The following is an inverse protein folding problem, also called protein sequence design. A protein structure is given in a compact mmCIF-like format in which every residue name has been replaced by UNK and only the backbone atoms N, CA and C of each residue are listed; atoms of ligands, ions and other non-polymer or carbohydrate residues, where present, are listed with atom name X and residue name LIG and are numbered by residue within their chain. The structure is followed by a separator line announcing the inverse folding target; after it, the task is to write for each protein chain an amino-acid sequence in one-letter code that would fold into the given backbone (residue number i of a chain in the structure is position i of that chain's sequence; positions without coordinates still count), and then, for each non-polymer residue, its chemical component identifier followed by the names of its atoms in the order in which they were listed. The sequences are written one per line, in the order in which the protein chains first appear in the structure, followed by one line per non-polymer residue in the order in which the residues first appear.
data_IF_417114924937
#
_entry.id   IF_417114924937
#
_cell.length_a   1.000
_cell.length_b   1.000
_cell.length_c   1.000
_cell.angle_alpha   90.00
_cell.angle_beta   90.00
_cell.angle_gamma   90.00
#
_symmetry.space_group_name_H-M   'P 1'
#
loop_
_entity.id
_entity.type
_entity.pdbx_description
1 polymer ?
#
# COMPACT_ATOMS: atom_id res chain seq x y z
N UNK A 1 -26.39 -9.06 33.33
CA UNK A 1 -25.10 -9.18 31.55
C UNK A 1 -26.18 -8.87 30.96
N UNK A 2 -25.40 -7.23 30.54
CA UNK A 2 -26.02 -6.23 29.60
C UNK A 2 -25.91 -7.12 28.01
N UNK A 3 -27.12 -7.18 27.28
CA UNK A 3 -26.92 -7.95 25.68
C UNK A 3 -26.73 -6.47 25.47
N UNK A 4 -25.30 -6.19 24.37
CA UNK A 4 -25.49 -5.46 23.29
C UNK A 4 -26.55 -4.98 22.18
N UNK A 5 -27.05 -3.76 22.16
CA UNK A 5 -28.35 -3.22 21.52
C UNK A 5 -27.78 -3.81 20.35
N UNK A 6 -28.42 -4.18 19.38
CA UNK A 6 -28.96 -3.85 17.82
C UNK A 6 -27.79 -3.95 17.21
N UNK A 7 -27.93 -2.47 17.24
CA UNK A 7 -26.90 -1.44 16.57
C UNK A 7 -25.51 -1.96 17.08
N UNK A 8 -25.00 -2.20 17.74
CA UNK A 8 -23.95 -2.64 18.12
C UNK A 8 -23.77 -3.53 17.90
N UNK A 9 -24.47 -4.95 17.90
CA UNK A 9 -23.85 -6.10 17.04
C UNK A 9 -23.29 -5.83 15.55
N UNK A 10 -24.96 -5.44 15.13
CA UNK A 10 -24.19 -5.15 13.70
C UNK A 10 -22.88 -4.57 13.05
N UNK A 11 -22.41 -3.38 13.85
CA UNK A 11 -21.54 -2.56 13.92
C UNK A 11 -19.86 -3.67 14.07
N UNK A 12 -20.53 -4.70 15.26
CA UNK A 12 -19.24 -5.57 15.75
C UNK A 12 -19.09 -6.52 14.52
N UNK A 13 -20.24 -6.99 13.93
CA UNK A 13 -20.03 -7.81 12.61
C UNK A 13 -19.69 -7.40 11.21
N UNK A 14 -19.86 -6.31 10.87
CA UNK A 14 -19.47 -5.38 10.06
C UNK A 14 -18.18 -5.39 10.25
N UNK A 15 -17.62 -4.86 11.32
CA UNK A 15 -16.03 -4.74 11.63
C UNK A 15 -15.25 -6.05 11.37
N UNK A 16 -16.10 -7.32 12.15
CA UNK A 16 -15.34 -8.14 11.57
C UNK A 16 -15.26 -8.66 10.42
N UNK A 17 -15.97 -8.56 9.57
CA UNK A 17 -15.97 -8.76 8.12
C UNK A 17 -14.87 -8.05 7.82
N UNK A 18 -14.75 -6.57 7.63
CA UNK A 18 -13.84 -5.99 7.07
C UNK A 18 -12.77 -6.49 7.46
N UNK A 19 -12.56 -6.87 8.77
CA UNK A 19 -11.00 -7.54 8.96
C UNK A 19 -10.71 -8.87 8.46
N UNK A 20 -11.33 -9.38 8.42
CA UNK A 20 -11.72 -10.74 7.56
C UNK A 20 -10.95 -10.50 6.14
N UNK A 21 -12.15 -9.27 5.08
CA UNK A 21 -11.38 -9.06 4.13
C UNK A 21 -10.48 -8.31 3.65
N UNK A 22 -9.82 -7.55 4.86
CA UNK A 22 -8.67 -6.77 5.06
C UNK A 22 -7.11 -8.40 4.98
N UNK A 23 -7.05 -9.16 5.41
CA UNK A 23 -6.76 -10.54 5.33
C UNK A 23 -7.24 -11.19 4.36
N UNK A 24 -7.96 -11.00 3.80
CA UNK A 24 -7.93 -11.74 2.88
C UNK A 24 -7.39 -11.38 1.17
N UNK A 25 -7.46 -9.85 1.05
CA UNK A 25 -6.84 -8.89 0.44
C UNK A 25 -5.06 -9.08 0.29
N UNK A 26 -4.87 -9.03 1.49
CA UNK A 26 -3.22 -9.34 1.64
C UNK A 26 -2.79 -10.78 1.28
N UNK A 27 -3.57 -11.94 1.65
CA UNK A 27 -3.07 -12.99 1.18
C UNK A 27 -3.08 -13.23 -0.42
N UNK A 28 -4.04 -12.73 -0.75
CA UNK A 28 -4.58 -12.18 -2.61
C UNK A 28 -3.50 -11.95 -3.18
N UNK A 29 -3.19 -10.38 -3.25
CA UNK A 29 -1.56 -9.86 -2.87
C UNK A 29 -0.40 -11.01 -2.82
N UNK A 30 -0.17 -11.38 -2.36
CA UNK A 30 0.73 -12.31 -1.87
C UNK A 30 1.27 -13.51 -2.73
N UNK A 31 0.23 -14.05 -3.19
CA UNK A 31 -0.47 -15.79 -4.12
C UNK A 31 -0.11 -14.58 -5.27
N UNK A 32 -0.63 -13.27 -5.69
CA UNK A 32 -0.08 -12.95 -7.36
C UNK A 32 0.83 -12.55 -7.69
N UNK A 33 1.73 -11.67 -6.51
CA UNK A 33 3.26 -11.59 -6.65
C UNK A 33 3.88 -12.85 -6.56
N UNK A 34 3.71 -13.73 -6.11
CA UNK A 34 4.62 -15.27 -5.73
C UNK A 34 4.65 -15.71 -7.70
N UNK A 35 3.46 -15.56 -8.16
CA UNK A 35 3.71 -15.97 -10.02
C UNK A 35 2.08 -17.13 -9.51
N UNK A 36 1.51 -17.53 -8.63
CA UNK A 36 0.39 -18.47 -8.40
C UNK A 36 -0.66 -18.34 -8.40
N UNK A 37 -0.93 -17.43 -9.30
CA UNK A 37 -2.65 -17.55 -9.25
C UNK A 37 -3.72 -18.39 -9.94
N UNK A 38 -4.66 -18.84 -9.16
CA UNK A 38 -5.65 -20.34 -9.35
C UNK A 38 -5.31 -19.99 -11.23
N UNK A 39 -5.73 -21.23 -11.97
CA UNK A 39 -5.24 -21.60 -13.00
C UNK A 39 -6.72 -21.90 -13.71
N UNK A 40 -7.92 -21.97 -12.80
CA UNK A 40 -9.21 -21.84 -12.90
C UNK A 40 -10.44 -20.68 -12.22
N UNK A 41 -11.29 -20.19 -12.33
CA UNK A 41 -12.65 -20.06 -11.34
C UNK A 41 -12.63 -20.76 -10.25
N UNK A 42 -11.73 -19.63 -8.96
CA UNK A 42 -11.73 -20.35 -7.72
C UNK A 42 -12.84 -19.03 -7.14
N UNK A 43 -13.58 -19.63 -5.76
CA UNK A 43 -13.99 -18.94 -5.06
C UNK A 43 -12.97 -19.29 -3.73
N UNK A 44 -12.81 -18.37 -2.60
CA UNK A 44 -11.75 -18.43 -1.49
C UNK A 44 -12.38 -17.89 -0.11
N UNK A 45 -11.82 -18.49 0.72
CA UNK A 45 -12.51 -18.01 2.24
C UNK A 45 -10.47 -18.17 2.42
N UNK A 46 -10.41 -18.01 3.92
CA UNK A 46 -9.45 -17.71 5.01
C UNK A 46 -9.47 -19.19 5.57
N UNK A 47 -8.96 -20.04 5.80
CA UNK A 47 -8.43 -20.94 7.20
C UNK A 47 -8.17 -20.38 8.28
N UNK A 48 -7.64 -21.36 9.16
CA UNK A 48 -7.62 -20.47 11.12
C UNK A 48 -6.02 -20.19 10.99
N UNK A 49 -5.16 -20.08 9.66
CA UNK A 49 -4.02 -19.50 9.72
C UNK A 49 -3.91 -18.35 9.19
N UNK A 50 -5.29 -18.00 8.35
CA UNK A 50 -5.12 -16.88 7.49
C UNK A 50 -4.83 -16.72 5.91
N UNK A 51 -4.52 -18.07 5.82
CA UNK A 51 -4.42 -18.36 4.52
C UNK A 51 -6.13 -18.61 3.55
N UNK A 52 -5.82 -18.46 2.17
CA UNK A 52 -6.83 -18.12 1.16
C UNK A 52 -6.78 -19.79 0.91
N UNK A 53 -8.36 -20.56 1.09
CA UNK A 53 -8.51 -21.61 1.10
C UNK A 53 -9.52 -22.07 -0.19
N UNK A 54 -9.40 -22.85 -1.23
CA UNK A 54 -10.70 -22.76 -1.96
C UNK A 54 -11.94 -23.13 -1.52
N UNK A 55 -12.97 -22.67 -1.75
CA UNK A 55 -14.54 -23.22 -1.33
C UNK A 55 -15.20 -23.18 -2.60
N UNK A 56 -16.40 -23.81 -2.55
CA UNK A 56 -17.58 -24.04 -3.34
C UNK A 56 -17.96 -22.77 -3.74
N UNK A 57 -18.65 -22.70 -5.07
CA UNK A 57 -19.04 -21.40 -5.35
C UNK A 57 -20.17 -21.28 -4.90
N UNK A 58 -20.55 -20.07 -4.34
CA UNK A 58 -21.47 -19.24 -3.70
C UNK A 58 -21.60 -20.18 -2.35
N UNK A 59 -20.23 -20.29 -1.46
CA UNK A 59 -20.08 -20.72 -0.16
C UNK A 59 -20.58 -19.77 0.47
N UNK A 60 -21.58 -19.53 1.86
CA UNK A 60 -21.57 -18.01 2.38
C UNK A 60 -20.43 -17.75 3.45
N UNK A 61 -19.59 -18.19 3.04
CA UNK A 61 -17.68 -18.22 3.58
C UNK A 61 -17.12 -16.96 2.63
N UNK A 62 -17.41 -17.40 1.38
CA UNK A 62 -16.72 -16.81 0.36
C UNK A 62 -16.38 -15.31 0.30
N UNK A 63 -14.83 -14.90 0.45
CA UNK A 63 -14.18 -13.96 0.51
C UNK A 63 -14.13 -13.19 -0.49
N UNK A 64 -13.47 -13.50 -1.18
CA UNK A 64 -13.03 -13.53 -2.45
C UNK A 64 -12.44 -14.41 -3.83
N UNK A 65 -13.31 -13.88 -5.30
CA UNK A 65 -12.86 -14.55 -6.15
C UNK A 65 -11.82 -14.43 -7.28
N UNK A 66 -11.67 -15.58 -8.29
CA UNK A 66 -10.59 -15.12 -8.56
C UNK A 66 -11.16 -15.75 -10.24
N UNK A 67 -10.75 -14.85 -11.37
CA UNK A 67 -11.62 -15.31 -12.24
C UNK A 67 -10.16 -14.79 -13.38
N UNK A 68 -10.35 -16.30 -14.18
CA UNK A 68 -8.98 -15.71 -15.29
C UNK A 68 -8.94 -14.93 -16.30
N UNK A 69 -9.57 -13.95 -16.81
CA UNK A 69 -9.64 -12.80 -17.31
C UNK A 69 -9.54 -11.60 -16.61
N UNK A 70 -9.87 -11.52 -15.21
CA UNK A 70 -10.47 -10.15 -14.46
C UNK A 70 -9.28 -10.23 -13.22
N UNK A 71 -8.99 -11.18 -13.18
CA UNK A 71 -8.34 -11.57 -11.63
C UNK A 71 -9.04 -11.68 -10.70
N UNK A 72 -8.64 -11.29 -9.59
CA UNK A 72 -9.26 -11.08 -8.27
C UNK A 72 -10.34 -10.41 -8.28
N UNK A 73 -11.57 -10.64 -7.93
CA UNK A 73 -13.27 -9.85 -7.99
C UNK A 73 -13.43 -10.08 -6.48
N UNK A 74 -14.88 -9.10 -6.27
CA UNK A 74 -15.48 -9.63 -5.53
C UNK A 74 -16.57 -11.40 -5.53
N UNK A 75 -16.63 -11.45 -4.23
CA UNK A 75 -17.77 -12.80 -3.71
C UNK A 75 -18.94 -12.82 -4.57
N UNK A 76 -19.69 -13.77 -5.33
CA UNK A 76 -20.48 -13.68 -6.04
C UNK A 76 -21.82 -13.29 -4.72
N UNK A 77 -21.87 -13.46 -3.55
CA UNK A 77 -22.91 -13.28 -2.81
C UNK A 77 -23.15 -11.43 -2.78
N UNK A 78 -24.12 -10.95 -2.04
CA UNK A 78 -24.23 -9.98 -1.91
C UNK A 78 -23.44 -9.33 -0.66
N UNK A 79 -22.54 -8.53 -0.51
CA UNK A 79 -21.85 -7.96 0.93
C UNK A 79 -22.66 -6.56 0.90
N UNK A 80 -22.60 -6.39 2.54
CA UNK A 80 -22.69 -4.70 2.61
C UNK A 80 -22.26 -3.96 1.91
N UNK A 81 -23.07 -2.72 2.09
CA UNK A 81 -22.19 -1.47 0.98
C UNK A 81 -20.79 -1.36 1.42
N UNK A 82 -20.67 -0.60 2.92
CA UNK A 82 -19.31 -0.49 3.35
C UNK A 82 -18.18 -1.60 2.71
N UNK A 83 -18.63 -2.81 2.84
CA UNK A 83 -17.53 -3.73 2.70
C UNK A 83 -17.44 -3.79 0.80
N UNK A 84 -18.39 -3.75 0.47
CA UNK A 84 -18.51 -3.99 -1.40
C UNK A 84 -17.05 -2.37 -1.87
N UNK A 85 -17.51 -1.53 -1.68
CA UNK A 85 -16.83 -0.43 -1.09
C UNK A 85 -15.34 -0.54 -0.82
N UNK A 86 -15.35 -0.94 0.07
CA UNK A 86 -13.89 -1.64 0.57
C UNK A 86 -13.05 -2.37 -0.17
N UNK A 87 -13.67 -3.40 -0.99
CA UNK A 87 -13.18 -4.36 -1.56
C UNK A 87 -12.64 -3.28 -3.76
N UNK A 88 -13.87 -2.73 -3.43
CA UNK A 88 -13.50 -2.16 -4.87
C UNK A 88 -12.08 -1.09 -4.71
N UNK A 89 -12.09 -0.40 -3.32
CA UNK A 89 -11.06 0.65 -3.29
C UNK A 89 -9.31 -0.54 -3.45
N UNK A 90 -9.38 -1.90 -3.04
CA UNK A 90 -8.37 -2.27 -2.53
C UNK A 90 -8.40 -3.38 -3.32
N UNK A 91 -8.98 -4.37 -4.48
CA UNK A 91 -9.04 -5.11 -5.28
C UNK A 91 -8.12 -5.01 -6.17
N UNK A 92 -8.16 -3.78 -6.83
CA UNK A 92 -7.22 -3.54 -8.07
C UNK A 92 -5.63 -3.39 -7.74
N UNK A 93 -5.29 -3.05 -6.19
CA UNK A 93 -4.27 -3.38 -5.89
C UNK A 93 -3.64 -4.58 -5.74
N UNK A 94 -4.22 -5.29 -5.90
CA UNK A 94 -4.09 -6.75 -5.65
C UNK A 94 -3.61 -7.65 -7.02
N UNK A 95 -4.20 -7.19 -8.19
CA UNK A 95 -3.92 -7.45 -9.65
C UNK A 95 -2.30 -7.44 -9.82
N UNK A 96 -1.64 -6.56 -9.07
CA UNK A 96 0.21 -6.07 -9.24
C UNK A 96 1.13 -7.58 -9.72
N UNK A 97 1.09 -7.55 -10.61
CA UNK A 97 2.40 -8.89 -11.04
C UNK A 97 3.59 -8.65 -12.10
N UNK A 98 4.34 -9.64 -11.88
CA UNK A 98 5.44 -9.72 -13.15
C UNK A 98 5.21 -9.28 -14.27
N UNK A 99 5.32 -8.17 -15.25
CA UNK A 99 5.34 -7.85 -16.62
C UNK A 99 3.81 -6.75 -16.47
N UNK A 100 2.79 -6.86 -15.30
CA UNK A 100 1.43 -6.13 -15.15
C UNK A 100 1.49 -5.38 -13.93
N UNK A 101 2.54 -4.29 -14.01
CA UNK A 101 2.75 -3.55 -12.48
C UNK A 101 1.12 -2.62 -12.10
N UNK A 102 0.56 -2.34 -11.30
CA UNK A 102 -0.22 -1.33 -11.13
C UNK A 102 0.24 -0.20 -10.26
N UNK A 103 -0.04 0.80 -10.98
CA UNK A 103 1.21 2.11 -10.51
C UNK A 103 -0.32 3.30 -10.13
N UNK A 104 -0.12 4.00 -8.82
CA UNK A 104 -1.50 4.70 -8.68
C UNK A 104 -0.44 6.25 -7.83
N UNK A 105 -0.93 6.91 -8.12
CA UNK A 105 -0.34 8.49 -7.25
C UNK A 105 -1.86 8.55 -5.96
N UNK A 106 -1.44 8.98 -5.26
CA UNK A 106 -2.27 9.44 -4.17
C UNK A 106 -1.67 10.83 -3.92
N UNK A 107 -2.58 11.83 -3.62
CA UNK A 107 -2.53 13.34 -3.15
C UNK A 107 -3.71 13.90 -2.20
N UNK A 108 -3.05 14.49 -1.27
CA UNK A 108 -4.14 14.98 -0.29
C UNK A 108 -4.10 16.41 -0.90
N UNK A 109 -5.44 17.52 -0.91
CA UNK A 109 -5.54 18.74 -1.16
C UNK A 109 -6.36 19.29 -0.18
N UNK A 110 -6.41 20.50 0.08
CA UNK A 110 -7.38 21.18 0.11
C UNK A 110 -8.34 21.90 -0.86
N UNK A 111 -9.82 21.87 -0.48
CA UNK A 111 -10.71 22.10 -1.78
C UNK A 111 -10.31 23.16 -2.85
N UNK A 112 -9.41 24.08 -1.88
CA UNK A 112 -9.25 25.19 -3.43
C UNK A 112 -7.72 24.11 -4.16
N UNK A 113 -7.38 23.33 -3.93
CA UNK A 113 -6.05 22.63 -4.68
C UNK A 113 -4.65 22.85 -4.05
N UNK A 114 -5.11 23.47 -3.08
CA UNK A 114 -3.69 23.65 -2.26
C UNK A 114 -3.44 22.23 -1.30
N UNK A 115 -2.21 21.71 -1.84
CA UNK A 115 -1.14 20.65 -1.19
C UNK A 115 -0.34 21.13 0.55
N UNK A 116 -0.24 22.14 0.31
CA UNK A 116 0.06 22.66 1.91
C UNK A 116 0.08 24.04 2.06
N UNK A 117 -0.07 24.96 3.23
CA UNK A 117 -0.04 26.28 3.57
C UNK A 117 0.95 27.23 2.80
N UNK A 118 0.47 28.50 2.74
CA UNK A 118 1.42 29.18 2.45
C UNK A 118 2.85 29.17 3.02
N UNK A 119 3.31 28.87 4.66
CA UNK A 119 4.37 28.19 5.52
C UNK A 119 4.62 27.13 4.96
N UNK A 120 4.33 26.33 3.98
CA UNK A 120 4.93 24.72 3.22
C UNK A 120 4.53 23.86 4.38
N UNK A 121 3.17 24.07 5.77
CA UNK A 121 3.30 22.96 6.42
C UNK A 121 1.59 21.92 5.91
N UNK A 122 1.89 21.41 5.78
CA UNK A 122 1.15 20.00 5.21
C UNK A 122 0.42 18.95 5.99
N UNK A 123 0.70 19.07 7.45
CA UNK A 123 -0.12 18.36 8.03
C UNK A 123 -1.23 18.53 8.67
N UNK A 124 -1.82 16.85 8.60
CA UNK A 124 -3.54 16.89 8.41
C UNK A 124 -4.71 17.46 7.86
N UNK A 125 -3.46 17.84 6.32
CA UNK A 125 -4.89 18.32 5.20
C UNK A 125 -6.01 17.17 5.15
N UNK A 126 -5.68 16.20 5.40
CA UNK A 126 -6.88 14.84 5.41
C UNK A 126 -7.25 14.45 6.69
N UNK A 127 -8.23 13.78 6.97
CA UNK A 127 -8.47 12.86 8.28
C UNK A 127 -7.70 11.69 8.41
N UNK A 128 -8.25 11.38 9.73
CA UNK A 128 -7.91 9.67 10.51
C UNK A 128 -8.12 9.14 9.20
N UNK A 129 -9.09 8.77 8.73
CA UNK A 129 -9.45 7.87 8.00
C UNK A 129 -8.68 7.42 6.55
N UNK A 130 -8.30 8.96 5.95
CA UNK A 130 -7.42 8.60 4.78
C UNK A 130 -5.84 8.37 5.12
N UNK A 131 -5.88 8.30 6.43
CA UNK A 131 -4.34 8.44 7.40
C UNK A 131 -4.25 6.87 7.28
N UNK A 132 -5.28 6.13 7.39
CA UNK A 132 -5.63 4.23 7.68
C UNK A 132 -5.50 4.27 6.39
N UNK A 133 -6.48 4.60 5.11
CA UNK A 133 -6.23 4.25 3.99
C UNK A 133 -4.54 4.11 3.09
N UNK A 134 -4.02 5.22 3.54
CA UNK A 134 -2.87 4.95 2.95
C UNK A 134 -1.75 4.30 3.61
N UNK A 135 -2.25 3.68 5.08
CA UNK A 135 -1.47 2.83 5.22
C UNK A 135 -1.76 1.06 4.93
N UNK A 136 -2.97 1.13 4.80
CA UNK A 136 -3.15 -0.41 3.24
C UNK A 136 -2.52 -0.09 2.33
N UNK A 137 -3.15 0.92 1.61
CA UNK A 137 -2.60 1.74 0.38
C UNK A 137 -0.94 0.07 0.01
N UNK A 138 -0.08 1.31 1.42
CA UNK A 138 1.29 0.84 1.25
C UNK A 138 1.40 -0.90 1.89
N UNK A 139 0.80 -1.40 2.57
CA UNK A 139 0.77 -2.79 2.87
C UNK A 139 0.21 -3.43 1.52
N UNK A 140 -0.33 -3.01 0.43
CA UNK A 140 -0.92 -3.74 -0.76
C UNK A 140 0.59 -3.47 -1.74
N UNK A 141 1.19 -2.05 -1.50
CA UNK A 141 2.56 -2.02 -2.49
C UNK A 141 3.44 -2.53 -2.25
N UNK A 142 4.17 -3.09 -3.44
CA UNK A 142 5.49 -3.33 -3.29
C UNK A 142 6.88 -2.10 -3.03
N UNK A 143 6.72 -1.40 -3.39
CA UNK A 143 7.52 -0.33 -3.04
C UNK A 143 6.35 1.26 -2.95
N UNK A 144 6.57 2.61 -2.26
CA UNK A 144 6.04 3.49 -2.10
C UNK A 144 7.33 4.49 -2.97
N UNK A 145 7.30 5.40 -3.71
CA UNK A 145 8.15 6.57 -4.12
C UNK A 145 7.72 7.43 -3.90
N UNK A 146 8.98 8.87 -3.40
CA UNK A 146 8.66 9.72 -3.09
C UNK A 146 9.97 10.78 -3.30
N UNK A 147 9.62 12.11 -3.99
CA UNK A 147 10.88 12.69 -3.85
C UNK A 147 11.71 13.67 -3.03
N UNK A 148 12.53 13.78 -3.10
CA UNK A 148 13.48 14.17 -2.29
C UNK A 148 13.25 15.42 -1.65
N UNK A 149 12.58 16.20 -1.95
CA UNK A 149 11.77 17.65 -1.16
C UNK A 149 10.70 16.55 -0.05
N UNK A 150 9.85 15.96 -0.41
CA UNK A 150 8.83 15.43 0.68
C UNK A 150 9.67 14.83 1.73
N UNK A 151 11.08 14.16 1.62
CA UNK A 151 11.84 13.68 2.61
C UNK A 151 11.95 14.66 3.50
N UNK A 152 12.44 15.77 2.78
CA UNK A 152 13.60 17.18 3.15
C UNK A 152 11.86 17.69 4.11
N UNK A 153 10.90 18.14 3.74
CA UNK A 153 9.91 18.35 4.58
C UNK A 153 9.08 18.05 5.37
N UNK A 154 8.96 16.26 5.45
CA UNK A 154 7.96 16.02 6.47
C UNK A 154 8.82 14.83 7.02
N UNK A 155 10.27 14.83 6.79
CA UNK A 155 10.81 13.36 7.43
C UNK A 155 9.93 12.52 7.35
N UNK A 156 9.32 11.35 6.22
CA UNK A 156 8.23 10.31 6.63
C UNK A 156 9.09 9.11 6.95
N UNK A 157 8.20 8.00 7.86
CA UNK A 157 8.80 7.25 7.55
C UNK A 157 8.30 6.12 6.94
N UNK A 158 7.49 6.14 6.29
CA UNK A 158 6.88 5.61 4.59
C UNK A 158 6.51 3.69 4.68
N UNK A 159 6.33 3.72 6.20
CA UNK A 159 6.05 2.73 6.95
C UNK A 159 4.49 2.06 7.01
N UNK A 160 3.89 0.99 6.92
CA UNK A 160 2.79 0.70 7.47
C UNK A 160 2.86 0.24 9.20
N UNK A 161 1.85 1.06 9.88
CA UNK A 161 1.86 1.16 10.93
C UNK A 161 0.49 1.02 11.62
N UNK A 162 -0.81 1.42 11.30
CA UNK A 162 -2.43 1.32 11.55
C UNK A 162 -2.93 0.16 11.45
N UNK A 163 -2.54 -0.79 10.29
CA UNK A 163 -3.15 -2.13 10.27
C UNK A 163 -2.06 -3.16 10.10
N UNK A 164 -2.71 -4.47 9.91
CA UNK A 164 -1.62 -5.40 9.59
C UNK A 164 -1.29 -5.53 7.84
N UNK A 165 -0.16 -6.02 7.94
CA UNK A 165 0.69 -6.17 6.27
C UNK A 165 1.97 -5.89 6.44
N UNK A 166 3.29 -5.97 5.69
CA UNK A 166 4.08 -6.00 5.43
C UNK A 166 4.86 -4.33 4.61
N UNK A 167 5.66 -3.95 5.20
CA UNK A 167 6.41 -2.26 4.75
C UNK A 167 6.69 -2.67 3.53
N UNK A 168 6.26 -1.69 2.14
CA UNK A 168 7.21 -1.62 1.28
C UNK A 168 8.19 -1.24 1.28
N UNK A 169 8.94 -1.49 -0.02
CA UNK A 169 10.56 -0.96 -0.57
C UNK A 169 10.22 0.55 -0.44
N UNK A 170 11.09 1.52 0.26
CA UNK A 170 10.82 3.01 -0.14
C UNK A 170 12.15 3.58 -0.94
N UNK A 171 11.41 3.57 -1.91
CA UNK A 171 12.45 4.70 -2.96
C UNK A 171 12.38 6.15 -3.52
N UNK A 172 13.34 6.75 -3.35
CA UNK A 172 13.51 8.08 -2.81
C UNK A 172 14.00 8.47 -4.28
N UNK A 173 13.43 9.53 -4.66
CA UNK A 173 14.22 10.61 -6.43
C UNK A 173 14.30 11.79 -5.68
N UNK A 174 16.00 11.60 -5.59
CA UNK A 174 16.76 12.34 -5.09
C UNK A 174 18.02 12.60 -6.43
N UNK A 175 17.68 13.46 -7.93
CA UNK A 175 18.30 13.50 -8.76
C UNK A 175 19.85 14.20 -8.31
N UNK A 176 19.85 15.26 -6.95
CA UNK A 176 20.64 15.66 -6.88
C UNK A 176 21.76 15.24 -5.79
N UNK A 177 21.10 14.31 -5.03
CA UNK A 177 21.71 13.55 -4.21
C UNK A 177 22.26 14.81 -2.88
N UNK A 178 20.88 15.42 -2.44
CA UNK A 178 21.35 16.29 -1.70
C UNK A 178 20.80 15.91 -0.10
N UNK A 179 19.97 15.03 0.01
CA UNK A 179 19.09 14.97 1.41
C UNK A 179 20.55 14.39 2.77
N UNK A 180 20.24 14.63 3.63
CA UNK A 180 21.05 14.40 4.94
C UNK A 180 20.89 12.86 5.32
N UNK A 181 21.95 12.33 5.64
CA UNK A 181 21.38 10.54 6.59
C UNK A 181 20.80 10.56 7.41
N UNK A 182 20.55 11.94 8.10
CA UNK A 182 19.94 12.10 9.18
C UNK A 182 18.33 11.82 9.26
N UNK A 183 17.79 12.19 8.00
CA UNK A 183 16.46 11.33 7.61
C UNK A 183 16.03 10.04 8.42
N UNK A 184 14.89 9.91 9.13
CA UNK A 184 14.02 8.68 9.75
C UNK A 184 14.29 7.40 8.38
N UNK A 185 13.80 7.70 7.46
CA UNK A 185 14.20 6.57 6.63
C UNK A 185 15.34 5.69 6.33
N UNK A 186 16.18 6.94 6.87
CA UNK A 186 17.70 5.90 6.50
C UNK A 186 18.45 5.67 7.66
N UNK A 187 18.01 5.85 9.36
CA UNK A 187 18.17 5.66 10.10
C UNK A 187 16.95 4.87 11.16
N UNK A 188 15.86 4.52 10.94
CA UNK A 188 15.26 3.78 11.65
C UNK A 188 15.13 2.56 11.58
N UNK A 189 15.73 1.50 10.54
CA UNK A 189 15.95 0.06 10.12
C UNK A 189 14.56 -0.50 10.29
N UNK A 190 13.31 0.06 9.82
CA UNK A 190 12.09 -0.47 9.43
C UNK A 190 11.64 -0.95 8.37
N UNK A 191 12.37 -0.84 7.04
CA UNK A 191 11.76 -0.55 6.05
C UNK A 191 13.21 -0.59 5.08
N UNK A 192 13.41 -1.72 3.80
CA UNK A 192 14.54 -1.24 2.96
C UNK A 192 13.93 0.06 2.15
N UNK A 193 15.51 0.73 1.99
CA UNK A 193 15.47 2.02 1.65
C UNK A 193 16.12 2.05 0.09
N UNK A 194 15.74 2.45 -0.95
CA UNK A 194 16.52 3.16 -2.40
C UNK A 194 16.54 3.90 -2.55
N UNK A 195 17.72 5.34 -2.75
CA UNK A 195 17.87 6.13 -3.06
C UNK A 195 18.26 6.41 -4.65
N UNK A 196 17.63 6.98 -5.57
CA UNK A 196 17.72 7.55 -7.08
C UNK A 196 18.20 8.24 -7.62
N UNK A 197 19.66 8.16 -7.71
CA UNK A 197 20.32 9.89 -7.88
C UNK A 197 20.67 9.64 -9.22
N UNK A 198 20.73 11.31 -9.94
CA UNK A 198 21.46 11.21 -10.97
C UNK A 198 22.87 11.10 -11.54
N UNK A 199 23.13 10.50 -12.12
CA UNK A 199 24.49 10.29 -13.11
C UNK A 199 25.35 11.79 -13.24
N UNK A 200 26.28 11.87 -12.88
CA UNK A 200 26.56 13.40 -13.05
C UNK A 200 27.35 13.85 -11.46
N UNK A 201 26.60 13.69 -10.34
CA UNK A 201 27.23 13.77 -9.00
C UNK A 201 27.93 12.52 -9.01
N UNK A 202 28.39 12.84 -7.31
CA UNK A 202 29.89 12.20 -6.88
C UNK A 202 28.69 10.60 -6.45
N UNK A 203 29.06 10.10 -7.02
CA UNK A 203 28.63 8.34 -6.50
C UNK A 203 28.05 8.54 -4.98
N UNK A 204 27.46 8.19 -4.36
CA UNK A 204 27.02 8.15 -2.94
C UNK A 204 28.23 7.03 -1.95
N UNK A 205 28.67 8.06 -1.11
CA UNK A 205 29.74 7.30 -0.39
C UNK A 205 29.24 5.74 -0.46
N UNK A 206 29.90 4.76 -0.23
CA UNK A 206 29.11 3.93 0.80
C UNK A 206 28.91 3.97 1.96
N UNK A 207 27.75 4.17 2.29
CA UNK A 207 27.59 3.69 3.81
C UNK A 207 26.75 5.45 4.11
N UNK A 208 26.95 5.87 3.06
CA UNK A 208 26.27 8.00 2.85
C UNK A 208 24.48 7.64 3.83
N UNK A 209 23.85 6.69 3.28
CA UNK A 209 22.27 6.84 4.00
C UNK A 209 21.73 5.29 4.80
N UNK A 210 23.35 5.21 5.72
CA UNK A 210 23.18 3.96 6.69
C UNK A 210 22.51 2.62 5.83
N UNK A 211 21.99 2.27 6.02
CA UNK A 211 21.35 0.60 5.24
C UNK A 211 20.86 1.09 4.26
N UNK A 212 20.94 2.15 3.92
CA UNK A 212 20.29 2.36 2.67
C UNK A 212 21.30 2.25 1.65
N UNK A 213 20.17 1.96 -0.05
CA UNK A 213 21.13 0.86 -1.41
C UNK A 213 20.90 2.22 -1.90
N UNK A 214 22.03 3.11 -2.78
CA UNK A 214 21.76 4.12 -3.55
C UNK A 214 22.58 3.47 -4.90
N UNK A 215 22.01 4.39 -5.81
CA UNK A 215 21.91 3.52 -7.40
C UNK A 215 21.59 4.98 -8.16
N UNK A 216 22.44 5.27 -9.64
CA UNK A 216 22.67 6.08 -10.24
C UNK A 216 22.05 5.81 -11.09
N UNK A 217 20.85 6.57 -12.31
CA UNK A 217 20.94 6.46 -13.41
C UNK A 217 20.74 7.72 -14.24
N UNK A 218 20.90 7.61 -15.57
CA UNK A 218 20.82 9.06 -16.45
C UNK A 218 19.61 10.03 -15.69
N UNK A 219 20.38 11.12 -16.70
CA UNK A 219 19.63 12.52 -16.40
C UNK A 219 19.27 13.04 -17.77
N UNK A 220 18.08 13.43 -18.17
CA UNK A 220 17.79 14.42 -19.03
C UNK A 220 16.69 15.32 -18.73
N UNK A 221 17.55 16.83 -18.59
CA UNK A 221 16.96 18.10 -18.65
C UNK A 221 17.40 18.52 -17.22
N UNK A 222 17.78 17.63 -16.42
CA UNK A 222 18.10 17.52 -14.43
C UNK A 222 16.96 16.76 -14.18
N UNK A 223 16.65 16.13 -15.29
CA UNK A 223 15.67 14.99 -14.20
C UNK A 223 15.76 13.84 -14.59
N UNK A 224 15.76 12.55 -13.39
CA UNK A 224 16.03 11.41 -13.54
C UNK A 224 15.30 10.91 -14.89
N UNK A 225 15.64 9.99 -15.53
CA UNK A 225 15.91 9.43 -17.16
C UNK A 225 14.69 7.89 -16.51
N UNK A 226 13.69 7.93 -16.59
CA UNK A 226 13.23 6.93 -15.14
C UNK A 226 12.31 5.65 -16.48
#
# INVERSE_FOLDING_TARGET
LHMPSTKQAQNTIAADLLERLWAALLAASTKTREGEPPHCITSFTLDRTGSLQPVAANDPEELLRWRLAEGWVPPARTLPAAADEFLRLYLPLCQARAGHPVIFGHLGQSLDGYIATATGDSCYVTGPENIAHLHRMRALCDAVIVGAETVAADNPRLTTRLVPGSNPLRVILDPRCRLSSDHRLFTDGHAPTLVVCGAGHSAPQANRFGDARAVQIGTSNGQLAL
#
